data_IF_473438458269
#
_entry.id   IF_473438458269
#
_cell.length_a   1.000
_cell.length_b   1.000
_cell.length_c   1.000
_cell.angle_alpha   90.00
_cell.angle_beta   90.00
_cell.angle_gamma   90.00
#
_symmetry.space_group_name_H-M   'P 1'
#
loop_
_entity.id
_entity.type
_entity.pdbx_description
1 polymer ?
#
# COMPACT_ATOMS: atom_id res chain seq x y z
N UNK A 1 11.63 -4.91 10.25
CA UNK A 1 12.19 -5.05 9.03
C UNK A 1 11.02 -5.21 7.60
N UNK A 2 10.69 -4.49 6.73
CA UNK A 2 10.04 -4.48 5.72
C UNK A 2 9.51 -6.21 4.86
N UNK A 3 10.62 -7.19 4.84
CA UNK A 3 10.44 -8.49 4.46
C UNK A 3 9.98 -9.04 5.23
N UNK A 4 9.57 -9.04 7.21
CA UNK A 4 9.26 -9.72 7.48
C UNK A 4 7.33 -9.38 7.69
N UNK A 5 7.17 -8.40 7.20
CA UNK A 5 6.26 -7.79 6.91
C UNK A 5 5.21 -8.66 5.76
N UNK A 6 6.47 -8.93 5.08
CA UNK A 6 6.15 -9.60 3.55
C UNK A 6 6.02 -11.05 3.93
N UNK A 7 6.44 -11.62 5.16
CA UNK A 7 6.27 -13.12 4.85
C UNK A 7 4.95 -13.29 6.39
N UNK A 8 4.64 -12.18 7.10
CA UNK A 8 3.77 -12.24 7.73
C UNK A 8 2.27 -12.42 7.18
N UNK A 9 2.01 -11.35 5.83
CA UNK A 9 1.19 -10.96 4.52
C UNK A 9 0.65 -9.66 5.17
N UNK A 10 1.24 -8.80 6.01
CA UNK A 10 1.53 -7.17 5.66
C UNK A 10 1.37 -6.70 4.76
N UNK A 11 2.48 -7.32 3.49
CA UNK A 11 2.56 -6.67 2.39
C UNK A 11 3.24 -7.55 1.70
N UNK A 12 3.22 -7.01 0.46
CA UNK A 12 3.64 -8.33 -1.12
C UNK A 12 4.81 -7.96 -1.43
N UNK A 13 5.55 -8.79 -1.92
CA UNK A 13 6.87 -8.16 -2.11
C UNK A 13 6.80 -6.78 -3.59
N UNK A 14 5.74 -7.20 -4.56
CA UNK A 14 5.35 -6.30 -5.76
C UNK A 14 4.16 -5.74 -5.03
N UNK A 15 3.68 -4.71 -5.18
CA UNK A 15 2.62 -4.12 -4.99
C UNK A 15 2.67 -2.45 -5.09
N UNK A 16 1.13 -1.78 -5.05
CA UNK A 16 1.54 -0.08 -4.85
C UNK A 16 2.21 0.20 -4.08
N UNK A 17 2.90 1.14 -3.96
CA UNK A 17 3.37 1.87 -2.76
C UNK A 17 2.47 2.39 -1.54
N UNK A 18 2.34 2.26 0.24
CA UNK A 18 1.89 2.72 0.51
C UNK A 18 1.74 4.15 1.31
N UNK A 19 0.16 4.83 0.82
CA UNK A 19 -0.28 6.23 0.24
C UNK A 19 0.47 7.35 1.66
N UNK A 20 0.69 8.25 1.52
CA UNK A 20 1.00 8.69 2.77
C UNK A 20 -0.18 9.90 2.82
N UNK A 21 -0.83 9.88 4.52
CA UNK A 21 -1.95 10.35 4.81
C UNK A 21 -2.14 11.47 4.04
N UNK A 22 -0.92 12.71 4.18
CA UNK A 22 -1.37 13.74 3.52
C UNK A 22 -1.93 13.45 1.46
N UNK A 23 -1.37 12.44 1.51
CA UNK A 23 -2.27 12.16 -0.20
C UNK A 23 -3.20 11.59 -0.20
N UNK A 24 -3.48 10.67 0.94
CA UNK A 24 -4.96 10.06 1.13
C UNK A 24 -5.98 11.36 1.73
N UNK A 25 -5.65 12.23 2.14
CA UNK A 25 -6.46 13.58 2.23
C UNK A 25 -7.33 13.95 0.92
N UNK A 26 -6.27 13.93 -0.21
CA UNK A 26 -6.54 14.63 -1.30
C UNK A 26 -7.39 13.33 -2.32
N UNK A 27 -7.62 12.47 -2.01
CA UNK A 27 -8.51 11.01 -2.76
C UNK A 27 -9.63 11.33 -2.47
N UNK A 28 -10.32 10.85 -3.83
CA UNK A 28 -11.52 10.96 -4.25
C UNK A 28 -11.88 9.67 -3.60
N UNK A 29 -13.62 9.04 -3.48
CA UNK A 29 -13.89 8.21 -3.38
C UNK A 29 -13.68 6.38 -4.54
N UNK A 30 -13.18 7.12 -5.68
CA UNK A 30 -12.65 5.89 -6.30
C UNK A 30 -11.27 5.73 -6.11
N UNK A 31 -10.54 6.49 -5.98
CA UNK A 31 -9.10 6.77 -4.97
C UNK A 31 -8.91 6.21 -3.76
N UNK A 32 -9.95 6.37 -2.55
CA UNK A 32 -9.56 5.09 -1.38
C UNK A 32 -9.92 3.74 -1.84
N UNK A 33 -10.52 3.50 -2.87
CA UNK A 33 -10.28 1.69 -3.40
C UNK A 33 -9.11 1.58 -3.25
N UNK A 34 -7.75 2.55 -3.90
CA UNK A 34 -6.55 1.51 -3.51
C UNK A 34 -6.17 1.36 -2.16
N UNK A 35 -6.66 1.94 -0.90
CA UNK A 35 -6.73 1.21 0.05
C UNK A 35 -6.70 0.25 0.49
N UNK A 36 -7.59 -0.55 0.17
CA UNK A 36 -8.34 -2.16 0.29
C UNK A 36 -7.41 -3.40 -0.14
N UNK A 37 -6.08 -2.69 -0.50
CA UNK A 37 -4.90 -3.80 -1.57
C UNK A 37 -4.01 -3.77 -0.61
N UNK A 38 -3.08 -4.80 -0.10
CA UNK A 38 -1.95 -5.18 0.69
C UNK A 38 -0.93 -4.22 -0.45
N UNK A 39 -0.50 -3.51 0.74
CA UNK A 39 0.75 -2.56 0.09
C UNK A 39 1.92 -3.06 -0.24
N UNK A 40 3.21 -2.62 -1.33
CA UNK A 40 4.39 -3.72 -1.92
C UNK A 40 5.59 -2.86 -1.37
N UNK A 41 6.57 -3.56 -1.45
CA UNK A 41 7.90 -2.90 -0.90
C UNK A 41 7.83 -2.59 -2.21
N UNK A 42 8.10 -2.64 -3.40
CA UNK A 42 8.42 -2.59 -4.87
C UNK A 42 7.08 -2.14 -5.78
N UNK A 43 7.31 -0.98 -6.68
CA UNK A 43 6.11 -0.63 -7.51
C UNK A 43 5.98 -1.57 -8.76
N UNK A 44 5.35 -1.06 -9.20
CA UNK A 44 4.73 -1.97 -10.56
C UNK A 44 5.53 -0.16 -11.07
#
# INVERSE_FOLDING_TARGET
PQLYNVLVGDMSLVGPRPPLPREVIKYTDYDLQRLAVIPGCTGL
#
